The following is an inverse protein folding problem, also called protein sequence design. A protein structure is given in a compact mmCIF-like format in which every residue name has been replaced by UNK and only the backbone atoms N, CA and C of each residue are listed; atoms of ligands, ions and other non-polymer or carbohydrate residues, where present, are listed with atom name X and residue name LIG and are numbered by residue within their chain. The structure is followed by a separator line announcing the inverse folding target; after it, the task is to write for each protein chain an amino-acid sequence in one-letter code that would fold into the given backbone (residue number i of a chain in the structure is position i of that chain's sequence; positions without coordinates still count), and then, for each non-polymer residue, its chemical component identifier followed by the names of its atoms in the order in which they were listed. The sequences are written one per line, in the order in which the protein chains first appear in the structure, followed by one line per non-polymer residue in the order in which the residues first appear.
data_IF_028861381385
#
_entry.id   IF_028861381385
#
_cell.length_a   1.000
_cell.length_b   1.000
_cell.length_c   1.000
_cell.angle_alpha   90.00
_cell.angle_beta   90.00
_cell.angle_gamma   90.00
#
_symmetry.space_group_name_H-M   'P 1'
#
loop_
_entity.id
_entity.type
_entity.pdbx_description
1 polymer ?
#
# COMPACT_ATOMS: atom_id res chain seq x y z
N UNK A 1 19.45 50.13 49.25
CA UNK A 1 19.95 48.86 49.78
C UNK A 1 19.88 47.35 48.85
N UNK A 2 21.10 46.75 48.42
CA UNK A 2 21.53 45.62 47.62
C UNK A 2 21.67 44.47 48.66
N UNK A 3 21.31 43.39 48.89
CA UNK A 3 21.44 42.48 48.84
C UNK A 3 21.56 41.04 47.83
N UNK A 4 22.86 40.56 48.00
CA UNK A 4 23.06 39.35 46.84
C UNK A 4 22.89 38.21 47.18
N UNK A 5 22.66 37.33 46.84
CA UNK A 5 23.22 35.94 46.60
C UNK A 5 23.40 35.13 45.52
N UNK A 6 24.82 35.19 45.01
CA UNK A 6 25.64 34.44 44.81
C UNK A 6 25.57 32.84 43.85
N UNK A 7 26.11 32.80 42.68
CA UNK A 7 26.58 31.76 42.27
C UNK A 7 26.00 30.66 42.52
N UNK A 8 26.18 29.50 41.64
CA UNK A 8 26.22 27.81 41.73
C UNK A 8 25.92 27.43 39.95
N UNK A 9 27.51 27.65 39.54
CA UNK A 9 28.26 26.80 38.37
C UNK A 9 27.98 25.15 38.26
N UNK A 10 27.20 24.94 37.53
CA UNK A 10 27.90 23.14 37.50
C UNK A 10 27.51 22.65 35.63
N UNK A 11 28.86 22.15 35.80
CA UNK A 11 29.47 21.76 34.18
C UNK A 11 28.63 21.11 33.44
N UNK A 12 29.04 20.93 32.32
CA UNK A 12 28.87 19.96 31.32
C UNK A 12 28.42 18.25 31.80
N UNK A 13 27.62 17.69 30.65
CA UNK A 13 27.06 16.41 30.53
C UNK A 13 26.89 16.13 29.49
N UNK A 14 27.05 16.23 28.16
CA UNK A 14 26.60 15.42 26.83
C UNK A 14 26.10 14.58 27.19
N UNK A 15 25.00 13.57 27.15
CA UNK A 15 24.91 12.08 26.72
C UNK A 15 23.72 12.33 25.97
N UNK A 16 24.47 11.55 25.04
CA UNK A 16 24.22 11.06 23.75
C UNK A 16 22.99 9.67 23.69
N UNK A 17 21.94 9.45 23.70
CA UNK A 17 21.62 7.93 23.53
C UNK A 17 19.98 8.41 22.88
N UNK A 18 19.65 7.68 21.90
CA UNK A 18 18.68 7.36 21.24
C UNK A 18 17.30 7.26 20.96
N UNK A 19 17.09 7.88 20.62
CA UNK A 19 15.50 7.89 19.69
C UNK A 19 14.90 6.55 20.07
N UNK A 20 13.97 6.35 20.76
CA UNK A 20 12.71 4.96 20.99
C UNK A 20 12.13 5.68 19.84
N UNK A 21 12.24 4.66 19.01
CA UNK A 21 10.77 4.41 17.65
C UNK A 21 9.55 3.45 18.69
N UNK A 22 8.99 4.00 19.80
CA UNK A 22 7.57 3.37 19.62
C UNK A 22 7.12 2.95 18.22
N UNK A 23 7.65 1.61 17.74
CA UNK A 23 7.86 0.36 16.83
C UNK A 23 6.06 -0.65 17.40
N UNK A 24 5.00 -0.19 17.89
CA UNK A 24 4.66 -1.56 18.51
C UNK A 24 4.09 -1.96 16.54
N UNK A 25 4.97 -3.45 16.91
CA UNK A 25 4.54 -4.32 15.70
C UNK A 25 3.94 -4.82 15.63
N UNK A 26 2.49 -4.43 15.15
CA UNK A 26 1.54 -5.49 14.50
C UNK A 26 2.07 -7.10 14.45
N UNK A 27 2.11 -8.06 15.00
CA UNK A 27 2.10 -9.56 15.06
C UNK A 27 1.03 -9.76 14.54
N UNK A 28 1.32 -9.91 12.74
CA UNK A 28 0.30 -10.25 11.58
C UNK A 28 0.65 -11.92 11.89
N UNK A 29 -0.04 -12.98 12.25
CA UNK A 29 -0.23 -14.08 12.09
C UNK A 29 0.02 -14.14 10.64
N UNK A 30 1.49 -14.79 10.39
CA UNK A 30 1.58 -15.03 8.55
C UNK A 30 1.22 -16.34 8.44
N UNK A 31 0.95 -17.60 9.35
CA UNK A 31 0.36 -19.03 8.72
C UNK A 31 0.31 -19.44 7.14
N UNK A 32 0.41 -18.10 5.91
CA UNK A 32 0.52 -18.82 4.70
C UNK A 32 0.98 -17.81 3.86
N UNK A 33 2.15 -17.38 4.00
CA UNK A 33 3.04 -16.55 3.43
C UNK A 33 4.63 -16.76 3.72
N UNK A 34 5.28 -17.24 3.85
CA UNK A 34 6.47 -17.74 3.78
C UNK A 34 6.86 -18.78 1.98
N UNK A 35 7.62 -18.29 1.69
CA UNK A 35 8.37 -17.85 0.62
C UNK A 35 7.37 -17.29 -0.93
N UNK A 36 7.57 -16.49 -0.95
CA UNK A 36 7.13 -16.05 -2.17
C UNK A 36 8.69 -14.84 -2.38
N UNK A 37 9.70 -16.13 -2.58
CA UNK A 37 10.85 -15.10 -3.29
C UNK A 37 10.80 -13.77 -4.49
N UNK A 38 10.01 -12.76 -3.51
CA UNK A 38 10.01 -11.35 -4.58
C UNK A 38 11.69 -10.94 -4.74
N UNK A 39 11.94 -11.95 -5.74
CA UNK A 39 13.17 -11.52 -6.62
C UNK A 39 12.79 -9.95 -7.71
N UNK A 40 12.72 -9.17 -6.71
CA UNK A 40 12.37 -7.83 -7.32
C UNK A 40 13.82 -7.14 -7.67
N UNK A 41 14.30 -7.60 -8.99
CA UNK A 41 15.54 -7.07 -9.54
C UNK A 41 15.49 -5.42 -10.01
N UNK A 42 15.43 -4.90 -9.11
CA UNK A 42 15.22 -3.06 -8.89
C UNK A 42 16.41 -2.38 -9.93
N UNK A 43 17.37 -3.17 -10.43
CA UNK A 43 18.85 -2.74 -11.14
C UNK A 43 18.83 -2.68 -12.19
N UNK A 44 18.10 -3.58 -12.98
CA UNK A 44 18.15 -3.66 -14.49
C UNK A 44 18.09 -2.34 -15.30
N UNK A 45 19.20 -1.58 -16.00
CA UNK A 45 18.56 -0.91 -16.68
C UNK A 45 17.85 -1.41 -18.29
N UNK A 46 16.20 -1.55 -18.28
CA UNK A 46 15.89 -1.63 -19.59
C UNK A 46 15.38 -0.85 -20.32
N UNK A 47 16.31 -0.78 -21.33
CA UNK A 47 15.71 -0.11 -22.75
C UNK A 47 14.97 0.17 -23.15
N UNK A 48 14.89 1.60 -22.87
CA UNK A 48 13.00 2.21 -23.49
C UNK A 48 12.59 1.46 -24.64
N UNK A 49 11.98 0.68 -24.57
CA UNK A 49 10.67 0.05 -25.59
C UNK A 49 9.74 0.89 -25.06
N UNK A 50 9.51 2.25 -25.93
CA UNK A 50 8.20 3.09 -25.71
C UNK A 50 6.94 2.00 -26.01
N UNK A 51 6.53 0.96 -25.46
CA UNK A 51 5.45 0.37 -25.44
C UNK A 51 4.66 1.26 -24.85
N UNK A 52 3.48 2.17 -25.12
CA UNK A 52 2.28 2.68 -24.71
C UNK A 52 1.65 1.74 -23.36
N UNK A 53 2.46 2.18 -22.36
CA UNK A 53 1.63 1.54 -21.10
C UNK A 53 0.10 1.35 -21.00
N UNK A 54 -0.30 0.32 -21.41
CA UNK A 54 -1.50 0.09 -21.43
C UNK A 54 -1.85 -0.54 -19.90
N UNK A 55 -2.83 -0.27 -19.74
CA UNK A 55 -3.33 0.15 -18.15
C UNK A 55 -4.13 -0.88 -17.90
N UNK A 56 -4.31 -1.45 -17.00
CA UNK A 56 -5.21 -2.45 -16.15
C UNK A 56 -5.97 -2.28 -16.21
N UNK A 57 -7.15 -2.43 -16.66
CA UNK A 57 -8.89 -2.13 -16.55
C UNK A 57 -9.44 -3.08 -15.62
N UNK A 58 -9.91 -2.53 -14.55
CA UNK A 58 -10.35 -2.39 -13.22
C UNK A 58 -12.02 -2.18 -12.69
N UNK A 59 -12.73 -2.84 -12.22
CA UNK A 59 -14.40 -2.71 -12.25
C UNK A 59 -14.41 -2.84 -10.73
N UNK A 60 -14.87 -1.31 -10.25
CA UNK A 60 -14.89 -1.15 -8.73
C UNK A 60 -16.29 -1.43 -8.54
N UNK A 61 -16.73 -2.11 -7.04
CA UNK A 61 -18.01 -2.72 -6.66
C UNK A 61 -18.29 -1.65 -5.04
N UNK A 62 -19.50 -1.22 -4.62
CA UNK A 62 -19.97 -0.34 -3.46
C UNK A 62 -20.67 -2.45 -2.89
N UNK A 63 -20.57 -3.14 -2.80
CA UNK A 63 -20.59 -4.10 -1.96
C UNK A 63 -19.89 -5.19 -2.36
N UNK A 64 -19.79 -6.35 -1.34
CA UNK A 64 -19.01 -7.45 -0.95
C UNK A 64 -19.30 -8.44 -2.72
N UNK A 65 -18.31 -9.04 -2.91
CA UNK A 65 -18.99 -10.74 -3.91
C UNK A 65 -19.29 -9.91 -5.22
N UNK A 66 -18.71 -8.52 -5.69
CA UNK A 66 -18.96 -7.98 -7.30
C UNK A 66 -20.54 -7.50 -7.44
N UNK A 67 -20.99 -7.10 -6.15
CA UNK A 67 -22.17 -6.58 -6.01
C UNK A 67 -22.27 -4.88 -6.52
N UNK A 68 -23.43 -3.99 -6.60
CA UNK A 68 -23.59 -2.54 -7.34
C UNK A 68 -22.40 -2.48 -7.38
N UNK A 69 -22.41 -2.55 -8.98
CA UNK A 69 -20.79 -2.23 -10.18
C UNK A 69 -21.10 -0.73 -9.86
N UNK A 70 -19.80 -0.01 -9.23
CA UNK A 70 -20.19 1.66 -9.65
C UNK A 70 -19.02 2.25 -10.46
N UNK A 71 -18.03 1.59 -10.88
CA UNK A 71 -17.26 2.16 -11.85
C UNK A 71 -16.08 1.51 -12.72
N UNK A 72 -15.99 1.96 -13.79
CA UNK A 72 -14.87 1.02 -14.77
C UNK A 72 -13.84 1.83 -14.34
N UNK A 73 -12.41 1.82 -14.10
CA UNK A 73 -11.03 2.72 -14.57
C UNK A 73 -10.25 1.59 -15.46
N UNK A 74 -9.23 2.51 -15.30
CA UNK A 74 -8.35 1.71 -16.41
C UNK A 74 -7.14 2.66 -15.71
N UNK A 75 -6.32 1.78 -14.74
CA UNK A 75 -5.31 1.48 -14.10
C UNK A 75 -4.15 1.56 -14.54
N UNK A 76 -3.07 2.91 -14.74
CA UNK A 76 -1.93 2.52 -15.06
C UNK A 76 -0.98 2.03 -14.61
N UNK A 77 0.25 1.16 -14.85
CA UNK A 77 1.03 0.84 -13.90
C UNK A 77 1.77 1.71 -12.69
N UNK A 78 2.10 1.65 -11.33
CA UNK A 78 2.70 1.83 -10.60
C UNK A 78 1.91 3.55 -10.13
N UNK A 79 0.88 3.84 -10.73
CA UNK A 79 0.06 4.93 -10.50
C UNK A 79 -0.93 4.95 -9.08
N UNK A 80 -1.06 5.83 -8.34
CA UNK A 80 -2.17 5.61 -7.78
C UNK A 80 -3.48 6.38 -8.18
N UNK A 81 -4.74 5.55 -7.68
CA UNK A 81 -5.96 6.19 -8.06
C UNK A 81 -7.21 6.71 -6.70
N UNK A 82 -7.22 7.72 -5.99
CA UNK A 82 -8.40 8.13 -5.18
C UNK A 82 -9.39 7.35 -5.59
N UNK A 83 -10.87 6.53 -4.95
CA UNK A 83 -11.34 6.42 -5.22
C UNK A 83 -12.50 6.47 -3.85
N UNK A 84 -13.98 5.98 -4.07
CA UNK A 84 -14.92 6.10 -3.44
C UNK A 84 -15.23 4.78 -2.94
N UNK A 85 -15.45 4.71 -1.78
CA UNK A 85 -16.07 3.49 -0.36
C UNK A 85 -16.47 1.82 -1.37
N UNK A 86 -15.06 1.46 -1.64
CA UNK A 86 -14.94 0.10 -2.63
C UNK A 86 -15.24 -1.35 -1.29
N UNK A 87 -15.72 -1.72 -1.56
CA UNK A 87 -15.71 -3.27 -0.78
C UNK A 87 -15.41 -4.29 -1.64
N UNK A 88 -15.37 -4.17 -3.38
CA UNK A 88 -15.19 -5.33 -3.95
C UNK A 88 -14.73 -4.81 -4.94
N UNK A 89 -13.30 -5.24 -5.71
CA UNK A 89 -13.24 -4.78 -7.15
C UNK A 89 -12.65 -6.13 -7.89
N UNK A 90 -13.03 -5.81 -9.32
CA UNK A 90 -12.16 -6.85 -10.11
C UNK A 90 -11.52 -6.69 -11.49
N UNK A 91 -10.34 -6.82 -11.58
CA UNK A 91 -9.31 -6.59 -12.92
C UNK A 91 -10.44 -7.65 -14.21
N UNK A 92 -9.59 -6.86 -15.30
CA UNK A 92 -10.19 -7.91 -16.43
C UNK A 92 -8.94 -9.00 -16.63
N UNK A 93 -9.77 -10.35 -16.63
CA UNK A 93 -9.17 -11.69 -17.10
C UNK A 93 -7.59 -11.44 -17.86
N UNK A 94 -7.38 -10.54 -18.46
CA UNK A 94 -6.03 -10.63 -19.58
C UNK A 94 -4.66 -11.17 -18.39
N UNK A 95 -4.56 -12.21 -18.47
CA UNK A 95 -3.40 -13.24 -17.98
C UNK A 95 -2.39 -12.92 -18.08
N UNK A 96 -2.21 -11.73 -19.36
CA UNK A 96 -0.69 -11.14 -19.53
C UNK A 96 0.15 -10.08 -18.49
N UNK A 97 -0.97 -9.55 -17.74
CA UNK A 97 -0.40 -8.74 -16.92
C UNK A 97 -0.26 -9.59 -15.48
N UNK A 98 1.28 -8.94 -15.34
CA UNK A 98 1.68 -9.65 -13.93
C UNK A 98 1.65 -8.52 -12.69
N UNK A 99 1.70 -8.85 -11.97
CA UNK A 99 1.95 -7.50 -10.55
C UNK A 99 0.76 -8.12 -9.56
N UNK A 100 0.88 -7.22 -9.06
CA UNK A 100 -0.61 -7.24 -7.54
C UNK A 100 -1.64 -5.80 -7.71
N UNK A 101 -2.97 -5.88 -7.46
CA UNK A 101 -3.21 -5.23 -7.22
C UNK A 101 -3.33 -4.99 -5.98
N UNK A 102 -3.93 -3.38 -5.15
CA UNK A 102 -3.79 -2.93 -3.99
C UNK A 102 -5.20 -2.32 -4.03
N UNK A 103 -5.72 -1.84 -2.45
CA UNK A 103 -6.97 -1.71 -2.23
C UNK A 103 -6.20 -1.17 -1.12
N UNK A 104 -6.59 -0.03 -0.68
CA UNK A 104 -6.07 0.82 0.50
C UNK A 104 -7.23 1.63 1.14
N UNK A 105 -7.18 1.39 2.53
CA UNK A 105 -8.09 2.23 3.52
C UNK A 105 -8.10 3.86 3.74
N UNK A 106 -6.64 4.09 2.82
CA UNK A 106 -6.14 5.89 2.92
C UNK A 106 -6.64 6.11 1.53
N UNK A 107 -6.36 7.60 1.53
CA UNK A 107 -6.18 7.99 0.39
C UNK A 107 -4.31 8.09 -0.53
N UNK A 108 -4.13 8.15 -1.68
CA UNK A 108 -2.68 8.30 -2.07
C UNK A 108 -2.08 6.62 -1.44
N UNK A 109 -3.02 5.34 -1.77
CA UNK A 109 -2.40 4.45 -1.51
C UNK A 109 -1.81 4.15 -0.21
N UNK A 110 -2.02 4.71 0.71
CA UNK A 110 -1.28 4.66 1.91
C UNK A 110 -2.36 3.81 3.14
N UNK A 111 -1.48 3.70 4.36
CA UNK A 111 -2.18 3.16 5.67
C UNK A 111 -2.27 1.39 5.25
N UNK A 112 -4.11 0.97 5.98
CA UNK A 112 -4.09 -0.46 5.59
C UNK A 112 -4.39 -0.68 4.38
N UNK A 113 -3.53 -1.70 3.57
CA UNK A 113 -3.62 -1.85 2.30
C UNK A 113 -3.81 -3.68 2.42
N UNK A 114 -4.94 -3.75 0.97
CA UNK A 114 -5.20 -5.35 0.83
C UNK A 114 -4.16 -5.66 -0.51
N UNK A 115 -3.36 -6.53 -0.93
CA UNK A 115 -2.62 -6.72 -2.18
C UNK A 115 -2.99 -8.11 -2.31
N UNK A 116 -3.53 -8.36 -3.38
CA UNK A 116 -3.55 -9.67 -4.06
C UNK A 116 -2.57 -9.50 -5.71
N UNK A 117 -1.88 -10.63 -5.31
CA UNK A 117 -1.15 -10.93 -6.67
C UNK A 117 -1.99 -11.20 -7.90
N UNK A 118 -1.54 -10.65 -8.60
CA UNK A 118 -2.42 -11.36 -9.81
C UNK A 118 -2.37 -12.79 -10.71
N UNK A 119 -1.15 -13.27 -9.97
CA UNK A 119 -0.93 -14.86 -10.34
C UNK A 119 -1.71 -15.55 -9.46
N UNK A 120 -2.22 -15.13 -8.73
CA UNK A 120 -3.11 -15.79 -7.83
C UNK A 120 -4.93 -15.70 -8.40
N UNK A 121 -5.01 -14.44 -8.11
CA UNK A 121 -6.47 -13.64 -8.99
C UNK A 121 -6.33 -12.67 -9.30
N UNK A 122 -7.23 -12.68 -10.34
CA UNK A 122 -8.03 -11.03 -10.29
C UNK A 122 -8.76 -10.37 -9.81
N UNK A 123 -9.68 -10.82 -8.52
CA UNK A 123 -10.55 -10.47 -7.75
C UNK A 123 -10.18 -10.29 -6.16
N UNK A 124 -10.73 -9.14 -5.94
CA UNK A 124 -10.93 -9.12 -4.42
C UNK A 124 -12.09 -9.03 -3.80
N UNK A 125 -12.72 -10.09 -3.57
CA UNK A 125 -14.30 -10.07 -3.01
C UNK A 125 -15.10 -9.60 -1.85
N UNK A 126 -14.33 -9.48 -0.86
CA UNK A 126 -14.11 -8.52 0.79
C UNK A 126 -12.86 -8.23 0.67
N UNK A 127 -12.71 -6.88 0.51
CA UNK A 127 -12.04 -5.64 0.82
C UNK A 127 -12.12 -5.16 2.44
N UNK A 128 -13.58 -5.40 2.80
CA UNK A 128 -13.72 -4.20 3.99
C UNK A 128 -13.68 -5.69 5.22
N UNK A 129 -13.44 -6.74 5.47
CA UNK A 129 -12.86 -7.63 6.52
C UNK A 129 -11.37 -7.86 6.28
N UNK A 130 -10.57 -7.77 5.45
CA UNK A 130 -9.29 -7.44 5.17
C UNK A 130 -8.73 -5.89 5.52
N UNK A 131 -9.54 -5.30 5.50
CA UNK A 131 -9.17 -3.28 5.31
C UNK A 131 -9.61 -3.10 7.24
N UNK A 132 -9.67 -4.15 8.06
CA UNK A 132 -10.12 -3.77 9.28
C UNK A 132 -11.44 -3.24 9.66
N UNK A 133 -12.71 -3.89 8.42
CA UNK A 133 -13.97 -2.80 8.30
C UNK A 133 -13.79 -1.64 8.57
N UNK A 134 -13.88 -1.04 7.32
CA UNK A 134 -13.03 0.14 6.63
C UNK A 134 -12.94 -0.52 4.57
N UNK A 135 -13.93 0.65 4.16
CA UNK A 135 -13.48 0.65 2.57
C UNK A 135 -12.46 0.76 2.32
N UNK A 136 -12.12 0.39 1.07
CA UNK A 136 -11.23 0.88 -0.08
C UNK A 136 -11.41 2.44 -0.44
N UNK A 137 -10.76 3.47 0.20
CA UNK A 137 -10.68 4.44 -0.70
C UNK A 137 -9.50 5.14 -1.52
N UNK A 138 -8.54 3.96 -1.51
CA UNK A 138 -7.36 4.47 -3.61
C UNK A 138 -6.93 2.64 -3.52
N UNK A 139 -6.66 2.67 -5.30
CA UNK A 139 -6.53 1.19 -5.16
C UNK A 139 -5.05 2.00 -6.13
N UNK A 140 -4.29 0.79 -6.76
CA UNK A 140 -3.30 0.98 -7.21
C UNK A 140 -2.86 -0.78 -8.13
N UNK A 141 -2.02 -0.69 -9.29
CA UNK A 141 -1.80 -1.88 -9.83
C UNK A 141 -0.35 -1.61 -9.87
N UNK A 142 0.34 -2.51 -9.21
CA UNK A 142 1.65 -2.55 -9.07
C UNK A 142 2.11 -3.39 -10.08
N UNK A 143 3.03 -2.93 -10.93
CA UNK A 143 3.12 -3.91 -12.36
C UNK A 143 4.89 -3.50 -12.17
N UNK A 144 5.70 -5.48 -11.99
CA UNK A 144 7.56 -5.02 -12.21
C UNK A 144 7.78 -4.70 -13.72
N UNK A 145 7.07 -4.69 -14.47
CA UNK A 145 7.74 -4.26 -15.74
C UNK A 145 7.22 -3.33 -17.13
N UNK A 146 6.96 -2.64 -15.53
CA UNK A 146 6.82 -0.60 -16.39
C UNK A 146 7.88 0.37 -15.78
#
# INVERSE_FOLDING_TARGET
MLRQFVFGSVLLGAVVVSADNSSDIQKLNFDGMDNYKLNMDLGKKYTKRSKRARGLSVELFGNTNFDSSQKKIALRPNECYNVENVYSLRAEKYMKYKGALVACAAEDCNGLCRVMPRRISDELPDIFADLGNKTAVSVTWISPYY
#
